data_IF_890545441794
#
_entry.id   IF_890545441794
#
_cell.length_a   1.000
_cell.length_b   1.000
_cell.length_c   1.000
_cell.angle_alpha   90.00
_cell.angle_beta   90.00
_cell.angle_gamma   90.00
#
_symmetry.space_group_name_H-M   'P 1'
#
loop_
_entity.id
_entity.type
_entity.pdbx_description
1 polymer ?
#
# COMPACT_ATOMS: atom_id res chain seq x y z
N UNK A 1 16.06 13.70 -10.02
CA UNK A 1 15.31 12.97 -9.56
C UNK A 1 14.13 12.93 -10.17
N UNK A 2 13.53 11.64 -11.30
CA UNK A 2 12.18 12.06 -11.50
C UNK A 2 11.16 11.10 -10.72
N UNK A 3 10.31 11.84 -10.68
CA UNK A 3 8.86 11.32 -9.66
C UNK A 3 7.47 10.70 -10.34
N UNK A 4 7.28 9.21 -10.31
CA UNK A 4 6.37 9.20 -10.93
C UNK A 4 4.91 8.25 -10.07
N UNK A 5 3.93 8.81 -10.05
CA UNK A 5 2.50 8.57 -9.64
C UNK A 5 1.55 7.83 -10.17
N UNK A 6 1.31 6.31 -9.76
CA UNK A 6 0.61 5.67 -10.53
C UNK A 6 -0.53 5.03 -10.16
N UNK A 7 -1.67 5.96 -10.59
CA UNK A 7 -3.47 5.35 -10.60
C UNK A 7 -3.02 3.82 -10.69
N UNK A 8 -3.31 2.84 -9.34
CA UNK A 8 -3.45 1.54 -9.71
C UNK A 8 -4.53 1.23 -10.50
N UNK A 9 -5.01 -0.35 -11.01
CA UNK A 9 -6.27 -0.47 -12.08
C UNK A 9 -7.47 -0.23 -10.81
N UNK A 10 -8.47 0.34 -10.95
CA UNK A 10 -9.54 0.35 -10.53
C UNK A 10 -9.35 1.59 -9.74
N UNK A 11 -8.63 2.15 -9.73
CA UNK A 11 -8.29 3.77 -9.14
C UNK A 11 -8.08 4.74 -9.96
N UNK A 12 -8.37 6.20 -9.23
CA UNK A 12 -8.25 7.62 -10.07
C UNK A 12 -8.50 6.99 -11.46
N UNK A 13 -7.38 7.57 -12.35
CA UNK A 13 -7.81 8.03 -13.97
C UNK A 13 -7.41 6.62 -14.80
N UNK A 14 -6.93 5.57 -13.99
CA UNK A 14 -6.67 4.39 -15.08
C UNK A 14 -8.16 3.26 -14.66
N UNK A 15 -8.34 2.65 -15.49
CA UNK A 15 -9.73 1.69 -16.06
C UNK A 15 -10.00 0.91 -15.25
N UNK A 16 -11.14 0.25 -15.07
CA UNK A 16 -12.06 -0.01 -14.34
C UNK A 16 -12.49 -1.49 -14.67
N UNK A 17 -11.78 -2.55 -15.67
CA UNK A 17 -12.45 -3.73 -16.00
C UNK A 17 -13.85 -4.37 -15.44
N UNK A 18 -14.56 -4.48 -15.73
CA UNK A 18 -15.61 -5.90 -15.49
C UNK A 18 -14.76 -6.86 -14.74
N UNK A 19 -13.76 -7.79 -15.13
CA UNK A 19 -13.12 -8.86 -15.13
C UNK A 19 -12.20 -8.92 -13.63
N UNK A 20 -13.15 -9.46 -12.90
CA UNK A 20 -11.82 -9.30 -11.45
C UNK A 20 -10.77 -9.73 -11.72
N UNK A 21 -10.83 -10.89 -12.61
CA UNK A 21 -8.93 -11.60 -12.80
C UNK A 21 -7.91 -10.51 -12.88
N UNK A 22 -8.05 -9.65 -14.01
CA UNK A 22 -7.41 -8.39 -13.62
C UNK A 22 -6.97 -7.82 -12.84
N UNK A 23 -7.86 -7.48 -11.54
CA UNK A 23 -7.08 -7.61 -10.00
C UNK A 23 -6.03 -7.82 -9.56
N UNK A 24 -6.12 -9.30 -9.83
CA UNK A 24 -4.92 -10.37 -9.40
C UNK A 24 -3.92 -9.56 -9.15
N UNK A 25 -3.32 -8.86 -7.98
CA UNK A 25 -2.07 -8.51 -7.82
C UNK A 25 -0.63 -8.53 -8.40
N UNK A 26 -0.43 -9.80 -8.73
CA UNK A 26 0.80 -10.29 -9.72
C UNK A 26 0.35 -10.19 -10.69
N UNK A 27 -0.44 -9.81 -11.46
CA UNK A 27 -0.73 -9.72 -12.65
C UNK A 27 -0.81 -7.98 -12.95
N UNK A 28 -1.25 -7.17 -11.59
CA UNK A 28 -1.12 -5.83 -11.50
C UNK A 28 0.16 -5.21 -11.24
N UNK A 29 1.00 -6.07 -10.58
CA UNK A 29 2.69 -5.93 -10.69
C UNK A 29 3.31 -6.46 -12.25
N UNK A 30 2.79 -7.29 -12.96
CA UNK A 30 3.05 -7.19 -14.10
C UNK A 30 2.83 -6.10 -15.05
N UNK A 31 1.96 -5.36 -14.88
CA UNK A 31 1.44 -4.29 -15.62
C UNK A 31 2.35 -3.11 -15.47
N UNK A 32 3.76 -2.64 -13.79
CA UNK A 32 3.81 -2.01 -13.75
C UNK A 32 5.18 -2.30 -14.63
N UNK A 33 5.42 -3.80 -14.41
CA UNK A 33 6.76 -3.58 -15.32
C UNK A 33 6.19 -3.75 -16.79
N UNK A 34 5.14 -3.45 -17.72
CA UNK A 34 4.76 -2.74 -18.89
C UNK A 34 5.31 -1.33 -18.95
N UNK A 35 4.75 -0.73 -17.78
CA UNK A 35 5.41 0.76 -17.22
C UNK A 35 6.52 0.72 -17.66
N UNK A 36 7.53 0.05 -16.69
CA UNK A 36 9.12 0.32 -16.80
C UNK A 36 9.87 0.04 -18.14
N UNK A 37 9.19 -1.29 -18.97
CA UNK A 37 9.70 -1.07 -20.01
C UNK A 37 9.31 0.52 -21.00
N UNK A 38 7.56 0.64 -20.89
CA UNK A 38 7.60 2.12 -21.44
C UNK A 38 8.61 3.16 -21.74
N UNK A 39 8.31 3.22 -20.32
CA UNK A 39 9.40 4.32 -19.96
C UNK A 39 10.77 4.23 -19.79
N UNK A 40 11.15 3.32 -20.46
CA UNK A 40 12.49 3.17 -20.62
C UNK A 40 13.61 2.81 -18.94
N UNK A 41 12.85 2.59 -18.00
CA UNK A 41 13.23 2.50 -16.55
C UNK A 41 14.03 1.12 -16.17
N UNK A 42 15.15 1.40 -16.05
CA UNK A 42 15.70 0.09 -15.80
C UNK A 42 15.84 -0.19 -14.52
N UNK A 43 16.06 0.52 -13.22
CA UNK A 43 15.27 0.48 -11.77
C UNK A 43 15.43 1.98 -11.17
N UNK A 44 14.81 1.61 -10.56
CA UNK A 44 13.57 2.64 -9.49
C UNK A 44 13.67 2.33 -7.69
N UNK A 45 13.58 3.45 -7.47
CA UNK A 45 13.23 3.44 -5.87
C UNK A 45 11.84 3.17 -5.62
N UNK A 46 11.12 2.24 -4.95
CA UNK A 46 9.45 1.69 -5.13
C UNK A 46 9.14 2.02 -3.83
N UNK A 47 7.99 3.16 -3.98
CA UNK A 47 7.30 3.47 -2.80
C UNK A 47 5.77 3.03 -2.37
N UNK A 48 5.31 2.23 -1.84
CA UNK A 48 3.87 1.90 -1.71
C UNK A 48 3.66 2.17 -0.03
N UNK A 49 2.03 2.19 -0.42
CA UNK A 49 1.70 2.71 1.19
C UNK A 49 0.22 1.89 0.91
N UNK A 50 -0.05 0.67 2.07
CA UNK A 50 -0.76 0.28 2.26
C UNK A 50 -1.73 -1.00 1.68
N UNK A 51 -2.72 -0.43 0.54
CA UNK A 51 -2.85 -1.49 -0.55
C UNK A 51 -1.36 -1.65 -1.44
N UNK A 52 -1.12 -0.43 -1.88
CA UNK A 52 -0.05 0.21 -2.77
C UNK A 52 1.54 -0.07 -2.15
N UNK A 53 1.05 -0.21 -0.81
CA UNK A 53 2.48 -0.90 0.08
C UNK A 53 2.15 -2.59 -0.49
N UNK A 54 1.62 -3.22 -0.63
CA UNK A 54 1.04 -4.14 -1.11
C UNK A 54 1.66 -4.84 -2.43
N UNK A 55 1.31 -3.91 -3.51
CA UNK A 55 1.52 -4.00 -4.57
C UNK A 55 2.92 -3.96 -4.92
N UNK A 56 3.89 -2.59 -4.15
CA UNK A 56 5.03 -2.96 -4.34
C UNK A 56 6.24 -4.12 -3.78
N UNK A 57 5.66 -4.56 -2.52
CA UNK A 57 6.30 -5.65 -1.94
C UNK A 57 6.31 -6.88 -3.26
N UNK A 58 5.39 -7.08 -3.81
CA UNK A 58 4.91 -7.68 -4.70
C UNK A 58 5.74 -8.04 -5.88
N UNK A 59 5.64 -6.43 -6.50
CA UNK A 59 6.60 -5.86 -7.67
C UNK A 59 8.07 -6.63 -7.17
N UNK A 60 8.13 -6.26 -6.17
CA UNK A 60 9.72 -5.87 -5.52
C UNK A 60 10.24 -7.87 -5.36
N UNK A 61 9.52 -8.80 -4.84
CA UNK A 61 9.35 -9.93 -4.84
C UNK A 61 9.50 -10.77 -6.62
N UNK A 62 8.85 -10.10 -7.01
CA UNK A 62 8.51 -10.85 -8.67
C UNK A 62 9.68 -10.26 -9.51
N UNK A 63 10.01 -9.03 -9.60
CA UNK A 63 10.60 -8.15 -10.15
C UNK A 63 12.38 -7.38 -9.21
N UNK A 64 13.11 -8.46 -8.54
CA UNK A 64 13.15 -7.47 -7.51
C UNK A 64 15.03 -6.74 -8.64
N UNK A 65 15.05 -7.40 -10.14
CA UNK A 65 15.45 -6.77 -11.12
C UNK A 65 16.00 -5.01 -10.62
N UNK A 66 14.26 -4.39 -11.26
CA UNK A 66 13.63 -3.48 -11.16
C UNK A 66 13.62 -2.66 -9.84
N UNK A 67 14.51 -2.99 -8.63
CA UNK A 67 14.35 -2.39 -7.34
C UNK A 67 15.71 -1.53 -7.12
N UNK A 68 15.71 -0.82 -6.59
CA UNK A 68 17.11 -0.51 -6.13
C UNK A 68 16.61 0.11 -4.60
N UNK A 69 15.83 0.50 -4.18
CA UNK A 69 15.46 0.31 -2.93
C UNK A 69 13.75 0.50 -2.39
N UNK A 70 12.88 -0.65 -1.53
CA UNK A 70 11.95 -0.56 -1.54
C UNK A 70 11.51 0.46 -0.37
N UNK A 71 10.39 1.15 0.28
CA UNK A 71 9.70 1.66 0.93
C UNK A 71 8.39 1.44 0.65
N UNK A 72 8.13 1.08 2.22
CA UNK A 72 6.72 0.58 2.45
C UNK A 72 6.09 1.53 3.68
N UNK A 73 4.88 2.11 3.36
CA UNK A 73 4.51 3.10 4.15
C UNK A 73 2.86 2.18 4.58
N UNK A 74 2.63 1.44 6.39
CA UNK A 74 1.79 0.89 6.59
C UNK A 74 1.03 0.10 5.73
N UNK A 75 1.87 -0.82 6.11
CA UNK A 75 1.55 -2.00 4.87
C UNK A 75 1.58 -3.52 5.65
N UNK A 76 1.59 -4.47 4.82
CA UNK A 76 1.67 -5.74 5.37
C UNK A 76 2.31 -7.11 3.80
N UNK A 77 2.75 -7.68 4.16
CA UNK A 77 3.12 -9.09 3.17
C UNK A 77 2.30 -10.32 3.10
N UNK A 78 1.02 -9.81 3.57
CA UNK A 78 -0.48 -10.39 3.40
C UNK A 78 -0.99 -10.73 4.69
N UNK A 79 -1.50 -12.38 4.77
CA UNK A 79 -2.14 -12.54 5.85
C UNK A 79 -1.43 -14.04 5.90
N UNK A 80 -0.79 -14.42 7.28
CA UNK A 80 0.41 -15.41 7.02
C UNK A 80 -0.60 -17.06 7.02
N UNK A 81 -1.64 -17.08 7.45
CA UNK A 81 -2.64 -18.91 6.90
C UNK A 81 -4.03 -18.67 6.15
N UNK A 82 -3.45 -19.32 5.50
CA UNK A 82 -5.01 -19.92 4.57
C UNK A 82 -6.33 -19.74 5.04
N UNK A 83 -6.46 -20.10 6.16
CA UNK A 83 -8.07 -19.76 7.18
C UNK A 83 -8.02 -18.12 6.93
N UNK A 84 -6.99 -17.03 8.01
CA UNK A 84 -7.44 -15.78 7.80
C UNK A 84 -7.33 -15.37 6.42
N UNK A 85 -6.96 -15.73 5.64
CA UNK A 85 -7.09 -15.47 4.06
C UNK A 85 -8.70 -15.78 3.67
N UNK A 86 -9.04 -17.13 3.79
CA UNK A 86 -10.15 -17.00 3.54
C UNK A 86 -11.62 -16.30 4.10
N UNK A 87 -11.46 -15.97 5.87
CA UNK A 87 -12.17 -15.33 6.41
C UNK A 87 -11.99 -13.93 5.94
N UNK A 88 -10.62 -13.35 5.53
CA UNK A 88 -11.01 -12.31 4.98
C UNK A 88 -11.25 -12.21 3.42
N UNK A 89 -11.31 -13.17 2.41
CA UNK A 89 -11.87 -13.09 1.49
C UNK A 89 -14.00 -12.74 1.91
N UNK A 90 -14.14 -13.14 2.84
CA UNK A 90 -15.57 -13.41 2.72
C UNK A 90 -16.06 -11.60 3.36
N UNK A 91 -14.98 -11.03 4.05
CA UNK A 91 -15.41 -9.47 4.39
C UNK A 91 -15.19 -8.90 3.07
N UNK A 92 -14.19 -8.68 2.24
CA UNK A 92 -13.86 -8.19 1.12
C UNK A 92 -15.04 -8.20 0.46
N UNK A 93 -15.24 -9.37 0.12
CA UNK A 93 -16.84 -9.79 -0.65
C UNK A 93 -18.18 -9.38 -0.21
N UNK A 94 -17.98 -9.17 1.15
CA UNK A 94 -19.42 -8.41 1.75
C UNK A 94 -19.33 -6.65 1.22
N UNK A 95 -17.66 -6.50 1.44
CA UNK A 95 -17.58 -4.87 1.25
C UNK A 95 -17.97 -4.58 0.11
N UNK A 96 -17.41 -5.56 -0.76
CA UNK A 96 -17.32 -5.25 -2.46
C UNK A 96 -19.23 -5.49 -2.77
N UNK A 97 -19.76 -6.36 -2.62
CA UNK A 97 -21.41 -6.35 -2.44
C UNK A 97 -21.76 -5.01 -1.96
N UNK A 98 -21.61 -4.86 -0.75
CA UNK A 98 -22.08 -3.63 -0.44
C UNK A 98 -21.81 -2.05 -1.34
N UNK A 99 -20.88 -1.97 -1.26
CA UNK A 99 -20.34 -0.33 -2.76
C UNK A 99 -20.71 -1.37 -4.18
N UNK A 100 -21.08 -2.17 -4.29
CA UNK A 100 -22.31 -2.29 -5.62
C UNK A 100 -23.62 -2.38 -5.72
N UNK A 101 -24.42 -2.24 -4.47
CA UNK A 101 -25.70 -2.37 -3.79
C UNK A 101 -26.16 -0.74 -3.16
N UNK A 102 -24.93 -0.18 -2.75
CA UNK A 102 -25.31 1.04 -2.08
C UNK A 102 -24.50 2.58 -2.50
N UNK A 103 -23.46 2.32 -3.29
CA UNK A 103 -23.28 3.20 -4.13
C UNK A 103 -21.46 3.32 -3.22
N UNK A 104 -20.63 4.59 -3.91
CA UNK A 104 -19.36 4.89 -3.70
C UNK A 104 -19.55 5.71 -2.28
N UNK A 105 -20.45 6.42 -2.15
CA UNK A 105 -20.93 7.54 -1.10
C UNK A 105 -21.32 6.99 0.17
N UNK A 106 -22.15 5.72 0.03
CA UNK A 106 -22.44 5.01 1.32
C UNK A 106 -21.16 4.21 2.00
N UNK A 107 -20.22 3.70 1.09
CA UNK A 107 -19.04 2.81 1.29
C UNK A 107 -18.20 3.90 2.02
N UNK A 108 -17.80 5.58 1.36
CA UNK A 108 -16.92 6.33 1.81
C UNK A 108 -17.12 6.66 3.38
N UNK A 109 -18.90 6.79 3.78
CA UNK A 109 -19.47 6.99 4.78
C UNK A 109 -19.17 6.12 6.33
N UNK A 110 -19.11 4.86 5.69
CA UNK A 110 -18.32 4.07 6.53
C UNK A 110 -17.51 3.50 6.69
N UNK A 111 -16.50 3.74 5.48
CA UNK A 111 -15.24 3.42 5.72
C UNK A 111 -14.16 4.84 6.41
N UNK A 112 -14.50 5.67 6.22
CA UNK A 112 -14.34 7.32 7.03
C UNK A 112 -14.34 7.16 8.44
N UNK A 113 -15.30 5.97 9.24
CA UNK A 113 -15.40 5.53 10.80
C UNK A 113 -14.36 4.24 10.93
N UNK A 114 -14.03 3.80 10.35
CA UNK A 114 -13.43 2.12 10.53
C UNK A 114 -12.14 3.37 12.26
N UNK A 115 -11.99 2.09 13.08
CA UNK A 115 -11.07 2.98 13.79
C UNK A 115 -9.34 3.27 13.15
N UNK A 116 -9.11 2.48 11.86
CA UNK A 116 -8.00 3.08 11.72
C UNK A 116 -7.67 4.35 11.13
N UNK A 117 -8.56 4.45 10.60
CA UNK A 117 -8.49 6.32 10.48
C UNK A 117 -9.31 7.09 11.31
N UNK A 118 -9.19 6.73 12.60
CA UNK A 118 -9.69 7.62 13.68
C UNK A 118 -8.56 8.82 13.54
N UNK A 119 -7.19 8.74 13.44
CA UNK A 119 -6.40 9.63 13.90
C UNK A 119 -6.57 10.91 12.88
N UNK A 120 -7.04 10.15 11.33
CA UNK A 120 -7.31 11.46 10.51
C UNK A 120 -8.39 12.46 10.91
N UNK A 121 -9.04 12.45 12.04
CA UNK A 121 -9.85 13.50 12.74
C UNK A 121 -9.28 14.26 13.36
N UNK A 122 -7.29 14.31 13.34
CA UNK A 122 -6.73 15.31 13.70
C UNK A 122 -6.06 16.32 12.89
N UNK A 123 -6.42 16.10 11.31
CA UNK A 123 -5.91 16.48 10.08
C UNK A 123 -6.93 18.17 10.52
N UNK A 124 -6.13 19.15 9.59
CA UNK A 124 -7.20 20.10 9.18
C UNK A 124 -8.67 19.79 8.42
N UNK A 125 -9.05 20.52 8.60
CA UNK A 125 -10.82 20.47 7.86
C UNK A 125 -11.10 20.28 6.03
N UNK A 126 -10.13 21.60 5.79
CA UNK A 126 -9.81 21.21 4.47
C UNK A 126 -9.01 20.13 3.69
N UNK A 127 -7.99 19.52 4.28
CA UNK A 127 -7.25 18.25 4.14
C UNK A 127 -8.59 17.19 4.27
N UNK A 128 -9.72 17.57 5.40
CA UNK A 128 -10.26 16.11 5.42
C UNK A 128 -10.80 16.02 4.24
N UNK A 129 -11.50 17.17 3.86
CA UNK A 129 -12.70 17.28 2.81
C UNK A 129 -11.85 17.08 1.19
N UNK A 130 -10.71 17.29 1.30
CA UNK A 130 -9.80 16.87 0.12
C UNK A 130 -9.71 15.27 -0.13
N UNK A 131 -9.56 14.67 1.27
CA UNK A 131 -9.26 13.35 1.18
C UNK A 131 -10.51 12.33 0.83
N UNK A 132 -11.92 13.52 1.49
CA UNK A 132 -13.18 12.56 1.01
C UNK A 132 -13.48 13.05 -0.36
N UNK A 133 -13.17 13.82 -0.80
CA UNK A 133 -13.47 13.93 -2.21
C UNK A 133 -12.82 13.27 -3.22
N UNK A 134 -11.37 12.77 -2.98
CA UNK A 134 -10.89 12.23 -3.55
C UNK A 134 -11.24 10.36 -3.65
N UNK A 135 -11.78 10.43 -2.62
CA UNK A 135 -12.64 8.96 -2.43
C UNK A 135 -13.51 8.74 -2.89
N UNK A 136 -14.21 9.46 -3.17
CA UNK A 136 -15.78 9.31 -3.85
C UNK A 136 -15.26 9.86 -5.05
N UNK A 137 -14.52 10.28 -6.03
CA UNK A 137 -13.86 10.18 -7.44
C UNK A 137 -13.96 8.41 -7.55
N UNK A 138 -14.04 7.59 -7.20
CA UNK A 138 -13.61 6.16 -7.46
C UNK A 138 -14.94 5.91 -7.86
N UNK A 139 -14.63 4.71 -8.76
CA UNK A 139 -15.94 3.51 -9.11
C UNK A 139 -16.01 2.52 -8.60
N UNK A 140 -17.54 2.32 -8.56
CA UNK A 140 -17.85 0.95 -7.35
C UNK A 140 -16.90 0.01 -7.89
N UNK A 141 -17.62 -0.37 -9.22
CA UNK A 141 -16.89 -1.68 -9.97
C UNK A 141 -14.89 -1.53 -9.77
N UNK A 142 -14.60 0.00 -9.36
CA UNK A 142 -13.66 -0.37 -9.69
C UNK A 142 -12.74 -0.75 -7.93
N UNK A 143 -13.42 -0.32 -6.97
CA UNK A 143 -13.19 -0.39 -5.25
C UNK A 143 -13.42 -2.17 -5.25
N UNK A 144 -15.04 -2.34 -5.86
CA UNK A 144 -15.61 -3.50 -6.10
C UNK A 144 -14.14 -5.07 -6.22
N UNK A 145 -14.36 -4.79 -7.21
CA UNK A 145 -13.05 -5.75 -7.93
C UNK A 145 -11.42 -5.72 -7.35
N UNK A 146 -10.94 -4.19 -6.88
CA UNK A 146 -10.23 -4.16 -5.98
C UNK A 146 -10.06 -4.84 -4.47
N UNK A 147 -11.23 -4.79 -3.93
CA UNK A 147 -11.37 -5.90 -2.88
C UNK A 147 -11.35 -7.12 -3.17
N UNK A 148 -12.01 -7.98 -4.73
CA UNK A 148 -12.21 -9.19 -4.83
C UNK A 148 -10.42 -9.62 -5.27
N UNK A 149 -9.37 -8.46 -6.41
CA UNK A 149 -8.20 -9.33 -6.85
C UNK A 149 -7.30 -8.74 -5.76
N UNK A 150 -7.07 -7.97 -5.54
CA UNK A 150 -6.08 -7.15 -4.67
C UNK A 150 -6.25 -6.93 -2.76
N UNK A 151 -7.51 -7.23 -2.34
CA UNK A 151 -8.01 -7.81 -0.95
C UNK A 151 -6.77 -8.12 -0.12
N UNK A 152 -6.55 -8.20 1.19
CA UNK A 152 -5.77 -8.93 1.72
C UNK A 152 -6.02 -9.89 1.97
N UNK A 153 -7.33 -10.54 1.34
CA UNK A 153 -7.45 -12.27 1.73
C UNK A 153 -7.56 -12.71 0.58
N UNK A 154 -7.11 -11.57 -0.80
CA UNK A 154 -6.80 -12.86 -2.25
C UNK A 154 -5.08 -12.49 -2.39
N UNK A 155 -4.48 -11.49 -2.02
CA UNK A 155 -2.97 -11.32 -1.78
C UNK A 155 -2.33 -12.71 -1.17
N UNK A 156 -1.04 -13.27 -2.36
CA UNK A 156 -0.54 -14.41 -1.48
C UNK A 156 0.27 -14.09 -0.16
N UNK A 157 0.88 -14.61 0.79
CA UNK A 157 1.47 -14.91 1.87
C UNK A 157 2.78 -14.94 1.37
N UNK A 158 3.19 -13.42 1.31
CA UNK A 158 5.00 -13.04 1.00
C UNK A 158 5.62 -13.31 2.60
N UNK A 159 5.17 -13.83 3.47
CA UNK A 159 5.80 -14.14 4.94
C UNK A 159 7.31 -14.23 4.43
N UNK A 160 7.14 -16.10 4.32
CA UNK A 160 8.13 -16.78 3.96
C UNK A 160 9.02 -16.41 3.48
N UNK A 161 8.66 -15.23 2.21
CA UNK A 161 9.85 -14.69 1.18
C UNK A 161 10.57 -13.36 1.63
N UNK A 162 9.81 -12.86 2.47
CA UNK A 162 10.98 -11.60 3.26
C UNK A 162 12.54 -11.98 2.94
N UNK A 163 12.80 -12.81 3.58
CA UNK A 163 14.44 -13.73 3.56
C UNK A 163 14.82 -13.10 1.99
N UNK A 164 14.38 -13.23 1.26
CA UNK A 164 14.79 -13.47 -0.25
C UNK A 164 14.99 -11.72 -0.40
N UNK A 165 13.99 -10.80 0.04
CA UNK A 165 14.88 -9.00 -0.19
C UNK A 165 15.89 -8.84 -0.30
N UNK A 166 16.83 -8.41 -1.06
CA UNK A 166 18.05 -8.64 -1.04
C UNK A 166 18.46 -6.82 -0.87
N UNK A 167 17.39 -6.07 -1.33
CA UNK A 167 17.53 -4.75 -1.51
C UNK A 167 16.99 -3.84 -0.06
N UNK A 168 17.57 -2.70 -0.16
CA UNK A 168 17.40 -1.88 1.18
C UNK A 168 15.85 -1.00 1.20
N UNK A 169 15.05 -2.04 2.48
CA UNK A 169 13.87 -1.79 2.58
C UNK A 169 13.51 -1.01 3.81
N UNK A 170 13.20 0.43 3.62
CA UNK A 170 12.46 1.10 4.36
C UNK A 170 10.81 0.66 5.10
N UNK A 171 10.75 0.20 6.03
CA UNK A 171 8.82 0.13 6.77
C UNK A 171 8.82 1.03 7.72
N UNK A 172 7.71 2.13 7.36
CA UNK A 172 7.28 3.40 8.31
C UNK A 172 5.91 3.03 8.36
N UNK A 173 5.57 3.08 9.86
CA UNK A 173 4.40 3.08 10.38
C UNK A 173 3.90 3.99 11.07
N UNK A 174 2.86 4.75 11.46
CA UNK A 174 2.51 5.42 12.52
C UNK A 174 2.16 4.88 13.71
N UNK A 175 2.72 5.43 15.01
CA UNK A 175 2.52 5.13 15.91
C UNK A 175 1.31 4.90 16.56
N UNK A 176 -0.08 5.73 16.20
CA UNK A 176 -1.22 5.03 16.52
C UNK A 176 -1.47 4.12 15.77
N UNK A 177 -0.94 3.75 14.98
CA UNK A 177 -1.87 2.35 14.32
C UNK A 177 -0.82 1.21 14.36
N UNK A 178 -0.82 0.49 16.04
CA UNK A 178 -0.69 -0.24 16.70
C UNK A 178 -0.64 -1.58 16.14
N UNK A 179 -1.32 -1.78 15.17
CA UNK A 179 -1.61 -3.22 14.21
C UNK A 179 -0.50 -3.03 13.06
N UNK A 180 -0.31 -2.07 12.29
CA UNK A 180 0.67 -2.30 11.44
C UNK A 180 2.29 -1.69 11.83
N UNK A 181 1.97 -1.11 13.06
CA UNK A 181 3.90 -1.06 13.63
C UNK A 181 4.20 -2.77 14.17
N UNK A 182 3.36 -3.51 14.83
CA UNK A 182 3.32 -5.04 15.05
C UNK A 182 3.90 -5.59 13.45
N UNK A 183 3.02 -5.45 12.80
CA UNK A 183 3.20 -6.01 11.55
C UNK A 183 4.69 -5.90 10.95
N UNK A 184 4.52 -4.17 11.23
CA UNK A 184 6.32 -3.63 10.29
C UNK A 184 7.68 -4.52 11.05
N UNK A 185 7.15 -4.37 12.50
CA UNK A 185 7.69 -5.06 13.36
C UNK A 185 8.27 -6.26 13.13
N UNK A 186 7.86 -7.13 12.86
CA UNK A 186 7.59 -8.53 12.41
C UNK A 186 8.24 -8.88 10.61
N UNK A 187 8.01 -7.83 10.23
CA UNK A 187 8.73 -8.02 8.91
C UNK A 187 10.09 -7.63 8.97
N UNK A 188 10.57 -6.24 9.92
CA UNK A 188 12.03 -6.34 9.35
C UNK A 188 12.73 -7.02 10.33
N UNK A 189 12.18 -8.36 11.41
CA UNK A 189 12.80 -9.50 11.41
C UNK A 189 13.15 -10.71 10.19
N UNK A 190 12.28 -10.16 9.47
CA UNK A 190 12.78 -11.45 8.25
C UNK A 190 13.49 -11.06 6.82
N UNK A 191 13.23 -9.35 7.06
CA UNK A 191 13.96 -8.77 5.50
C UNK A 191 15.36 -8.50 5.97
N UNK A 192 16.50 -9.33 5.38
CA UNK A 192 18.15 -8.67 5.42
C UNK A 192 18.50 -7.54 5.61
N UNK A 193 17.97 -6.63 4.98
CA UNK A 193 18.59 -5.19 5.13
C UNK A 193 17.26 -4.50 5.04
N UNK A 194 16.17 -4.79 6.27
CA UNK A 194 15.26 -4.07 6.62
C UNK A 194 15.66 -3.09 7.58
N UNK A 195 15.18 -1.83 7.38
CA UNK A 195 14.54 -0.93 8.33
C UNK A 195 13.07 -0.16 8.90
N UNK A 196 13.00 -0.34 9.97
CA UNK A 196 11.92 0.33 10.75
C UNK A 196 12.26 1.61 11.23
N UNK A 197 11.08 2.89 10.83
CA UNK A 197 10.88 3.67 11.67
C UNK A 197 9.60 3.50 11.90
N UNK A 198 8.89 4.24 13.42
CA UNK A 198 7.69 4.50 13.63
C UNK A 198 7.89 5.81 13.88
N UNK A 199 6.55 6.85 13.45
CA UNK A 199 6.40 7.99 12.89
C UNK A 199 5.21 8.42 14.40
N UNK A 200 5.99 9.17 15.85
CA UNK A 200 4.88 9.27 16.54
C UNK A 200 4.07 11.06 15.95
N UNK A 201 3.12 10.26 16.89
CA UNK A 201 1.82 11.40 16.76
C UNK A 201 1.00 11.32 14.84
N UNK A 202 1.23 9.96 14.26
CA UNK A 202 0.84 9.35 12.99
C UNK A 202 -0.40 8.45 13.22
N UNK A 203 -1.31 8.18 12.40
CA UNK A 203 -2.04 6.70 12.63
C UNK A 203 -1.60 6.00 11.00
N UNK A 204 -2.72 5.52 10.32
CA UNK A 204 -2.23 4.54 9.19
C UNK A 204 -1.36 5.70 8.08
N UNK A 205 -1.90 6.88 7.77
CA UNK A 205 -1.45 7.98 6.55
C UNK A 205 -0.58 8.51 6.96
N UNK A 206 0.78 7.93 7.43
CA UNK A 206 1.68 8.83 8.41
C UNK A 206 2.37 9.60 7.14
N UNK A 207 2.40 9.89 5.83
CA UNK A 207 2.32 10.85 4.87
C UNK A 207 1.57 12.31 5.01
N UNK A 208 0.45 12.05 5.01
CA UNK A 208 -0.57 12.69 5.33
C UNK A 208 -0.48 13.88 6.81
N UNK A 209 -0.59 12.79 7.78
CA UNK A 209 -0.26 13.23 9.26
C UNK A 209 0.89 14.02 9.37
N UNK A 210 2.49 13.74 9.06
CA UNK A 210 3.52 13.67 9.20
C UNK A 210 4.27 13.98 7.93
N UNK A 211 3.37 14.86 7.25
CA UNK A 211 4.20 15.09 6.10
C UNK A 211 5.89 15.30 5.73
N UNK A 212 6.09 16.37 6.64
CA UNK A 212 7.12 16.73 6.34
C UNK A 212 8.34 15.68 6.96
N UNK A 213 7.93 14.98 7.97
CA UNK A 213 8.90 14.13 8.56
C UNK A 213 8.78 12.97 7.21
N UNK A 214 7.93 12.89 6.85
CA UNK A 214 7.65 10.97 5.75
C UNK A 214 8.80 12.03 4.75
N UNK A 215 8.41 13.22 4.23
CA UNK A 215 9.10 13.14 3.19
C UNK A 215 10.52 13.16 3.41
N UNK A 216 11.07 13.54 4.64
CA UNK A 216 12.98 13.55 4.89
C UNK A 216 13.07 12.17 4.81
N UNK A 217 12.35 11.77 5.35
CA UNK A 217 12.78 9.85 6.12
C UNK A 217 12.95 9.12 4.47
N UNK A 218 12.03 9.54 3.43
CA UNK A 218 11.97 9.09 1.93
C UNK A 218 13.33 9.82 1.34
N UNK A 219 13.20 10.89 1.44
CA UNK A 219 14.34 12.04 0.98
C UNK A 219 15.98 11.47 1.46
N UNK A 220 15.93 10.99 2.43
CA UNK A 220 17.72 10.44 2.77
C UNK A 220 17.32 9.05 2.69
N UNK A 221 16.21 8.36 2.46
CA UNK A 221 17.00 6.74 2.54
C UNK A 221 16.96 6.58 0.73
N UNK A 222 16.13 7.55 0.06
CA UNK A 222 16.57 7.49 -1.51
C UNK A 222 17.67 8.06 -1.88
N UNK A 223 18.21 9.02 -1.14
CA UNK A 223 19.47 9.84 -1.78
C UNK A 223 21.05 9.09 -1.37
N UNK A 224 20.30 8.29 0.11
CA UNK A 224 21.52 7.48 0.87
C UNK A 224 21.74 6.06 -0.09
N UNK A 225 21.08 5.63 -0.74
CA UNK A 225 21.09 3.96 -1.75
C UNK A 225 20.62 3.65 -0.32
N UNK A 226 19.40 3.73 0.42
CA UNK A 226 18.89 2.51 1.37
C UNK A 226 19.64 2.62 2.69
N UNK A 227 20.33 3.81 2.88
CA UNK A 227 20.75 3.82 4.22
C UNK A 227 19.91 5.06 4.84
N UNK A 228 19.35 4.75 6.40
CA UNK A 228 19.09 6.09 7.04
C UNK A 228 20.45 6.73 8.09
N UNK A 229 21.28 5.91 8.14
CA UNK A 229 22.68 6.45 9.12
C UNK A 229 23.83 7.16 8.59
N UNK A 230 24.59 7.56 8.90
CA UNK A 230 25.13 8.43 8.57
C UNK A 230 26.24 7.31 8.26
N UNK A 231 26.94 7.31 7.21
CA UNK A 231 28.35 6.30 7.21
C UNK A 231 29.59 7.51 8.03
#
# INVERSE_FOLDING_TARGET
MQCIAVDILGHGQTDAPSDVQRYDIEIVAQDIVTLFKQLEIKKAHILGYSMGGRLALTFAIRYPQYVQTLILESSSPGLQTEEERVKRREEDERLAQFIEQHGVASFVDKWEKIPLFSSLQRLPKDVQQRLREERLQHTAIGLANSLRGMGTGAQPSWWETLHQLNMPTLLICGEDDEKFCRIASEMVQLLPNGTLITVPHAGHIVHMEQRERFGMLVQQFVLKGGSLHGD
#
